data_IF_317168311679
#
_entry.id   IF_317168311679
#
_cell.length_a   1.000
_cell.length_b   1.000
_cell.length_c   1.000
_cell.angle_alpha   90.00
_cell.angle_beta   90.00
_cell.angle_gamma   90.00
#
_symmetry.space_group_name_H-M   'P 1'
#
loop_
_entity.id
_entity.type
_entity.pdbx_description
1 polymer ?
#
# COMPACT_ATOMS: atom_id res chain seq x y z
N UNK A 1 -12.84 11.46 -10.61
CA UNK A 1 -13.96 10.53 -9.85
C UNK A 1 -14.60 9.98 -11.53
N UNK A 2 -14.09 9.21 -11.52
CA UNK A 2 -15.30 8.34 -12.39
C UNK A 2 -16.23 8.25 -12.12
N UNK A 3 -17.65 8.99 -12.96
CA UNK A 3 -19.13 8.43 -12.17
C UNK A 3 -19.35 7.26 -12.11
N UNK A 4 -19.94 7.34 -10.79
CA UNK A 4 -20.45 5.92 -10.46
C UNK A 4 -21.48 5.28 -11.25
N UNK A 5 -21.40 4.07 -12.35
CA UNK A 5 -22.64 4.05 -13.40
C UNK A 5 -23.72 3.81 -12.37
N UNK A 6 -24.83 4.32 -13.07
CA UNK A 6 -26.47 3.54 -12.28
C UNK A 6 -26.87 2.37 -12.93
N UNK A 7 -27.48 1.72 -12.22
CA UNK A 7 -27.98 0.56 -12.30
C UNK A 7 -28.46 -0.32 -14.04
N UNK A 8 -28.88 0.62 -14.64
CA UNK A 8 -29.14 0.31 -15.98
C UNK A 8 -27.59 0.18 -16.88
N UNK A 9 -26.95 1.44 -16.41
CA UNK A 9 -25.53 1.20 -17.15
C UNK A 9 -24.77 -0.02 -16.75
N UNK A 10 -24.79 -0.73 -15.47
CA UNK A 10 -24.19 -1.43 -14.57
C UNK A 10 -24.77 -2.74 -15.41
N UNK A 11 -26.21 -3.16 -15.65
CA UNK A 11 -26.75 -4.09 -16.43
C UNK A 11 -25.80 -4.25 -17.71
N UNK A 12 -25.83 -3.42 -18.24
CA UNK A 12 -25.51 -3.36 -19.69
C UNK A 12 -23.57 -3.95 -19.74
N UNK A 13 -23.16 -3.40 -18.55
CA UNK A 13 -21.73 -3.82 -18.56
C UNK A 13 -21.27 -4.89 -18.12
N UNK A 14 -22.26 -5.49 -17.06
CA UNK A 14 -22.19 -6.70 -16.63
C UNK A 14 -23.06 -7.68 -17.38
N UNK A 15 -23.56 -7.25 -18.71
CA UNK A 15 -24.28 -8.29 -19.46
C UNK A 15 -25.61 -9.48 -18.85
N UNK A 16 -25.71 -8.61 -17.66
CA UNK A 16 -26.77 -9.06 -16.47
C UNK A 16 -27.97 -8.20 -16.40
N UNK A 17 -29.32 -8.94 -16.72
CA UNK A 17 -30.05 -7.60 -15.97
C UNK A 17 -30.64 -7.88 -14.44
N UNK A 18 -29.83 -9.00 -13.94
CA UNK A 18 -30.19 -9.09 -12.19
C UNK A 18 -29.11 -8.14 -11.59
N UNK A 19 -29.69 -7.85 -10.23
CA UNK A 19 -29.15 -6.92 -9.30
C UNK A 19 -28.29 -7.49 -9.05
N UNK A 20 -28.39 -8.38 -8.69
CA UNK A 20 -27.71 -9.45 -7.67
C UNK A 20 -25.99 -9.23 -8.41
N UNK A 21 -26.27 -9.55 -9.66
CA UNK A 21 -25.12 -9.99 -10.68
C UNK A 21 -24.17 -8.22 -11.06
N UNK A 22 -25.18 -7.07 -11.01
CA UNK A 22 -24.68 -6.23 -10.59
C UNK A 22 -23.51 -5.58 -9.56
N UNK A 23 -24.35 -5.88 -8.22
CA UNK A 23 -23.84 -5.98 -6.80
C UNK A 23 -22.49 -6.89 -7.06
N UNK A 24 -22.52 -8.02 -7.33
CA UNK A 24 -21.35 -8.74 -7.70
C UNK A 24 -19.88 -8.17 -8.57
N UNK A 25 -20.64 -7.77 -9.19
CA UNK A 25 -19.51 -6.95 -10.44
C UNK A 25 -18.81 -5.71 -9.58
N UNK A 26 -19.86 -4.58 -9.16
CA UNK A 26 -18.95 -3.96 -7.98
C UNK A 26 -18.06 -4.37 -7.24
N UNK A 27 -18.61 -5.32 -6.43
CA UNK A 27 -17.59 -5.60 -5.35
C UNK A 27 -16.22 -6.43 -5.54
N UNK A 28 -16.34 -7.36 -6.55
CA UNK A 28 -14.82 -7.61 -7.24
C UNK A 28 -14.16 -6.52 -8.23
N UNK A 29 -15.00 -5.52 -8.68
CA UNK A 29 -14.23 -4.78 -9.60
C UNK A 29 -13.26 -3.78 -8.19
N UNK A 30 -14.23 -3.21 -7.05
CA UNK A 30 -13.63 -2.77 -5.63
C UNK A 30 -12.49 -3.76 -4.77
N UNK A 31 -12.59 -5.30 -4.99
CA UNK A 31 -11.85 -5.75 -4.80
C UNK A 31 -10.32 -5.75 -5.28
N UNK A 32 -10.68 -6.12 -6.81
CA UNK A 32 -9.20 -5.68 -7.84
C UNK A 32 -8.72 -4.79 -7.14
N UNK A 33 -9.42 -3.49 -7.51
CA UNK A 33 -8.54 -2.31 -7.00
C UNK A 33 -8.03 -1.95 -5.90
N UNK A 34 -8.17 -2.77 -4.87
CA UNK A 34 -7.57 -2.80 -3.43
C UNK A 34 -6.91 -3.40 -3.38
N UNK A 35 -6.72 -4.89 -4.22
CA UNK A 35 -5.48 -5.79 -4.58
C UNK A 35 -4.46 -4.44 -5.42
N UNK A 36 -4.62 -3.79 -6.31
CA UNK A 36 -3.93 -2.39 -7.23
C UNK A 36 -3.18 -2.39 -5.82
N UNK A 37 -3.77 -1.78 -4.85
CA UNK A 37 -3.50 -0.60 -3.75
C UNK A 37 -2.12 -1.07 -3.06
N UNK A 38 -2.55 -2.66 -2.37
CA UNK A 38 -2.13 -3.69 -1.98
C UNK A 38 -0.17 -3.55 -2.31
N UNK A 39 -0.50 -4.22 -3.47
CA UNK A 39 0.70 -4.30 -4.67
C UNK A 39 1.63 -2.62 -4.47
N UNK A 40 0.79 -1.98 -4.71
CA UNK A 40 1.56 -0.53 -4.29
C UNK A 40 2.40 -0.56 -2.98
N UNK A 41 1.73 -0.60 -2.21
CA UNK A 41 1.77 -0.42 -0.84
C UNK A 41 2.96 -1.26 -0.46
N UNK A 42 3.16 -2.67 -0.79
CA UNK A 42 4.22 -3.56 -0.76
C UNK A 42 5.42 -3.45 -1.39
N UNK A 43 5.65 -2.51 -2.38
CA UNK A 43 6.59 -1.99 -2.86
C UNK A 43 6.90 -0.78 -3.01
N UNK A 44 6.07 -0.14 -2.08
CA UNK A 44 6.69 1.00 -1.13
C UNK A 44 7.70 0.45 0.05
N UNK A 45 6.95 0.14 0.56
CA UNK A 45 7.71 -0.66 1.82
C UNK A 45 8.70 -1.35 1.68
N UNK A 46 8.88 -2.03 0.63
CA UNK A 46 10.18 -2.60 0.08
C UNK A 46 11.18 -1.81 -0.14
N UNK A 47 11.08 -0.59 -1.22
CA UNK A 47 12.08 0.06 -1.52
C UNK A 47 12.32 0.91 -0.22
N UNK A 48 12.26 1.53 0.57
CA UNK A 48 11.78 1.85 1.88
C UNK A 48 12.78 1.59 2.77
N UNK A 49 12.83 -0.26 2.83
CA UNK A 49 13.41 -1.41 3.82
C UNK A 49 14.76 -1.12 2.99
N UNK A 50 15.11 -1.36 1.57
CA UNK A 50 16.05 -0.82 1.25
C UNK A 50 16.51 0.46 1.34
N UNK A 51 16.24 0.88 1.52
CA UNK A 51 17.19 2.47 1.54
C UNK A 51 17.19 2.65 2.75
N UNK A 52 16.51 2.65 3.78
CA UNK A 52 17.06 2.25 5.64
C UNK A 52 18.13 1.35 5.85
N UNK A 53 18.25 -0.11 4.87
CA UNK A 53 19.41 -0.63 4.74
C UNK A 53 20.79 -0.16 4.63
N UNK A 54 20.54 0.33 3.65
CA UNK A 54 21.60 1.16 2.61
C UNK A 54 22.00 2.50 3.90
N UNK A 55 21.07 2.79 4.45
CA UNK A 55 21.40 3.89 5.48
C UNK A 55 22.40 3.57 6.59
N UNK A 56 21.92 2.40 7.03
CA UNK A 56 22.43 1.69 8.06
C UNK A 56 23.92 1.75 8.01
N UNK A 57 24.40 1.05 6.65
CA UNK A 57 25.51 0.56 5.93
C UNK A 57 26.44 1.82 6.42
N UNK A 58 25.83 2.92 5.70
CA UNK A 58 26.75 4.25 5.85
C UNK A 58 26.70 4.69 7.06
N UNK A 59 25.75 5.14 7.86
CA UNK A 59 26.27 4.71 9.03
C UNK A 59 27.41 4.57 9.69
N UNK A 60 27.50 2.80 10.06
CA UNK A 60 28.21 2.22 10.25
C UNK A 60 29.62 2.15 9.54
N UNK A 61 29.68 2.80 8.59
CA UNK A 61 30.82 2.99 7.69
C UNK A 61 31.40 4.50 8.53
N UNK A 62 30.54 5.55 8.36
CA UNK A 62 30.41 6.64 8.88
C UNK A 62 31.77 6.70 10.37
N UNK A 63 31.18 5.59 10.87
CA UNK A 63 31.13 5.67 12.83
C UNK A 63 32.68 5.28 12.80
N UNK A 64 33.31 4.09 11.51
CA UNK A 64 34.54 3.62 11.63
C UNK A 64 35.36 4.69 11.28
N UNK A 65 35.18 5.79 10.60
CA UNK A 65 35.88 6.49 9.84
C UNK A 65 36.85 7.59 10.67
N UNK A 66 38.12 7.53 11.11
CA UNK A 66 38.31 7.66 11.98
C UNK A 66 38.77 9.62 12.21
N UNK A 67 38.54 10.14 10.82
CA UNK A 67 38.63 11.73 10.73
C UNK A 67 37.41 12.42 9.60
N UNK A 68 36.57 13.08 10.24
CA UNK A 68 35.69 14.13 9.26
C UNK A 68 36.22 15.52 10.06
N UNK A 69 36.15 15.90 9.07
CA UNK A 69 35.83 17.46 9.50
C UNK A 69 34.64 17.79 9.87
N UNK A 70 34.26 19.00 10.20
CA UNK A 70 32.97 19.43 10.67
C UNK A 70 31.57 19.11 9.97
N UNK A 71 32.05 19.59 8.55
CA UNK A 71 30.69 19.65 7.83
C UNK A 71 30.24 17.99 7.54
N UNK A 72 31.39 17.02 7.45
CA UNK A 72 30.89 15.36 7.21
C UNK A 72 30.30 14.95 8.17
N UNK A 73 30.83 15.32 9.72
CA UNK A 73 29.82 14.96 11.22
C UNK A 73 28.70 15.42 11.14
N UNK A 74 28.55 16.51 10.53
CA UNK A 74 27.20 17.03 10.13
C UNK A 74 26.39 16.08 9.50
N UNK A 75 27.03 15.97 8.27
CA UNK A 75 26.18 15.18 7.32
C UNK A 75 25.91 13.68 8.20
N UNK A 76 26.51 13.44 8.82
CA UNK A 76 26.76 11.71 9.69
C UNK A 76 25.41 12.07 10.50
N UNK A 77 25.24 12.94 11.30
CA UNK A 77 24.06 13.49 12.38
C UNK A 77 22.81 13.71 11.50
N UNK A 78 23.04 14.22 10.53
CA UNK A 78 21.76 14.21 9.47
C UNK A 78 21.26 12.88 8.90
N UNK A 79 22.08 11.51 8.51
CA UNK A 79 21.88 10.98 7.96
C UNK A 79 21.13 9.95 9.19
N UNK A 80 21.20 10.22 10.51
CA UNK A 80 20.83 9.13 11.05
C UNK A 80 19.42 9.46 11.62
N UNK A 81 19.34 11.00 12.23
CA UNK A 81 17.96 11.84 11.89
C UNK A 81 17.22 11.08 10.63
N UNK A 82 17.70 11.25 9.50
CA UNK A 82 16.69 11.02 8.16
C UNK A 82 16.31 9.53 8.24
N UNK A 83 17.02 8.79 8.62
CA UNK A 83 17.35 7.59 9.16
C UNK A 83 16.19 6.65 9.59
N UNK A 84 15.88 7.57 10.88
CA UNK A 84 14.76 7.56 12.23
C UNK A 84 13.33 7.92 11.42
N UNK A 85 13.32 9.34 10.71
CA UNK A 85 12.39 9.29 9.76
C UNK A 85 11.75 8.43 8.78
N UNK A 86 12.66 7.96 7.90
CA UNK A 86 12.25 6.53 6.61
C UNK A 86 11.62 5.64 7.65
N UNK A 87 12.02 5.32 9.63
CA UNK A 87 11.52 4.52 10.03
C UNK A 87 9.97 4.32 9.90
N UNK A 88 9.89 5.77 10.53
CA UNK A 88 8.26 6.50 10.79
C UNK A 88 7.41 6.28 9.32
N UNK A 89 7.87 6.45 8.61
CA UNK A 89 7.39 6.83 7.03
C UNK A 89 6.87 4.87 6.99
N UNK A 90 8.02 4.37 7.04
CA UNK A 90 7.92 2.69 6.64
C UNK A 90 6.13 2.33 8.06
N UNK A 91 6.78 2.79 9.22
CA UNK A 91 5.70 2.03 9.85
C UNK A 91 4.18 2.64 9.97
N UNK A 92 4.29 3.77 9.33
CA UNK A 92 2.92 4.44 8.49
C UNK A 92 2.63 3.67 7.37
N UNK A 93 3.39 2.92 6.15
CA UNK A 93 3.39 2.40 4.77
C UNK A 93 2.48 0.76 5.06
N UNK A 94 3.60 0.23 6.64
CA UNK A 94 2.82 -0.90 7.09
C UNK A 94 1.12 -0.82 7.92
N UNK A 95 0.93 -0.19 8.74
CA UNK A 95 -0.34 0.14 9.19
C UNK A 95 -1.11 0.32 7.70
N UNK A 96 -0.94 1.20 6.88
CA UNK A 96 -1.73 1.04 5.68
C UNK A 96 -2.27 0.00 4.86
N UNK A 97 -0.98 -1.18 4.52
CA UNK A 97 -1.02 -1.89 4.10
C UNK A 97 -2.05 -3.37 4.76
N UNK A 98 -1.83 -2.80 6.46
CA UNK A 98 -2.92 -4.00 6.96
C UNK A 98 -3.97 -3.81 7.19
N UNK A 99 -4.76 -2.15 6.82
CA UNK A 99 -6.01 -1.85 6.87
C UNK A 99 -6.65 -1.99 5.20
N UNK A 100 -5.53 -2.09 4.09
CA UNK A 100 -5.96 -2.49 3.15
C UNK A 100 -6.53 -4.08 2.90
N UNK A 101 -5.70 -4.72 3.30
CA UNK A 101 -5.43 -6.38 3.47
C UNK A 101 -6.87 -6.73 3.90
N UNK A 102 -7.42 -5.82 5.49
CA UNK A 102 -8.92 -5.79 6.24
C UNK A 102 -10.05 -5.66 5.73
N UNK A 103 -9.87 -4.39 4.69
CA UNK A 103 -10.58 -4.21 3.64
C UNK A 103 -10.30 -5.13 2.58
N UNK A 104 -9.39 -5.79 1.99
CA UNK A 104 -10.04 -6.63 0.68
C UNK A 104 -10.45 -8.18 1.10
N UNK A 105 -10.37 -8.81 2.88
CA UNK A 105 -10.99 -9.66 3.16
C UNK A 105 -12.23 -9.38 3.42
N UNK A 106 -13.42 -8.18 4.17
CA UNK A 106 -14.24 -7.72 3.55
C UNK A 106 -15.18 -7.60 2.58
N UNK A 107 -14.72 -6.89 1.25
CA UNK A 107 -14.47 -7.14 -0.33
C UNK A 107 -14.84 -8.72 -0.59
N UNK A 108 -13.38 -9.30 -0.15
CA UNK A 108 -13.90 -10.89 -0.78
C UNK A 108 -15.00 -11.82 -0.24
N UNK A 109 -15.12 -10.82 1.20
CA UNK A 109 -16.84 -11.92 1.43
C UNK A 109 -17.99 -10.95 0.89
N UNK A 110 -18.21 -10.11 0.50
CA UNK A 110 -19.40 -9.18 0.00
C UNK A 110 -19.53 -10.05 -1.36
N UNK A 111 -18.41 -10.39 -1.99
CA UNK A 111 -18.52 -11.05 -3.43
C UNK A 111 -18.92 -12.29 -3.01
N UNK A 112 -18.65 -13.10 -2.51
CA UNK A 112 -18.98 -14.71 -1.77
C UNK A 112 -20.75 -14.27 -1.42
N UNK A 113 -20.52 -12.96 -0.76
CA UNK A 113 -22.29 -13.46 -0.32
C UNK A 113 -23.16 -13.19 -1.34
N UNK A 114 -22.47 -12.79 -3.05
CA UNK A 114 -23.23 -12.78 -4.14
C UNK A 114 -23.54 -13.90 -4.73
N UNK A 115 -22.40 -15.06 -3.95
CA UNK A 115 -22.42 -16.34 -4.84
C UNK A 115 -23.44 -17.10 -4.29
N UNK A 116 -23.60 -17.37 -3.02
CA UNK A 116 -24.67 -18.15 -2.34
C UNK A 116 -26.29 -18.13 -1.92
N UNK A 117 -26.22 -17.04 -2.94
CA UNK A 117 -27.89 -16.80 -2.39
C UNK A 117 -28.70 -17.09 -3.52
N UNK A 118 -28.80 -18.32 -4.28
CA UNK A 118 -29.75 -18.61 -5.26
C UNK A 118 -30.96 -18.72 -4.79
#
# INVERSE_FOLDING_TARGET
MVSMPNFEQLKEVCGSDELKDCFKFIFAQDESENNGLILKLIDLCNGLRQKISKFADLIDEGQCISHFDATARVGLERLVESQASNDVILQGLIRALDSARAVRDEKRENVRLMDVRD
#
